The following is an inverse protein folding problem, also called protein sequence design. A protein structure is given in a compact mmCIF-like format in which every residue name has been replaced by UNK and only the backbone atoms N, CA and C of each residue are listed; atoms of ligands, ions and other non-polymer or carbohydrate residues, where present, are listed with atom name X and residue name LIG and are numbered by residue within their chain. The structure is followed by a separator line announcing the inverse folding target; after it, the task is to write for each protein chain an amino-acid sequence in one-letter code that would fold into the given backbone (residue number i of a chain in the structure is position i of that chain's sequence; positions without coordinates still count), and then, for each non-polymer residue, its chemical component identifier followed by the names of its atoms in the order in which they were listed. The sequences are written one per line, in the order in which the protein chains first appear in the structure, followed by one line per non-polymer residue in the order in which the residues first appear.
data_IF_149088625982
#
_entry.id   IF_149088625982
#
_cell.length_a   1.000
_cell.length_b   1.000
_cell.length_c   1.000
_cell.angle_alpha   90.00
_cell.angle_beta   90.00
_cell.angle_gamma   90.00
#
_symmetry.space_group_name_H-M   'P 1'
#
loop_
_entity.id
_entity.type
_entity.pdbx_description
1 polymer ?
#
# COMPACT_ATOMS: atom_id res chain seq x y z
N UNK A 1 19.47 2.18 22.42
CA UNK A 1 18.48 2.30 22.41
C UNK A 1 17.63 3.72 23.44
N UNK A 2 17.07 4.62 22.87
CA UNK A 2 17.32 5.84 24.18
C UNK A 2 16.15 5.48 24.99
N UNK A 3 17.13 5.89 26.28
CA UNK A 3 16.44 5.29 27.74
C UNK A 3 15.18 5.73 27.69
N UNK A 4 13.80 5.03 28.26
CA UNK A 4 12.75 5.92 28.43
C UNK A 4 12.30 6.27 29.54
N UNK A 5 11.94 7.73 29.35
CA UNK A 5 11.79 8.47 30.29
C UNK A 5 10.58 8.32 30.83
N UNK A 6 9.77 7.38 31.27
CA UNK A 6 9.08 6.66 32.11
C UNK A 6 9.60 5.33 32.47
N UNK A 7 9.26 4.93 33.27
CA UNK A 7 9.60 3.44 34.03
C UNK A 7 8.78 2.02 33.90
N UNK A 8 7.39 2.97 33.61
CA UNK A 8 6.27 2.00 33.00
C UNK A 8 6.10 2.06 31.66
N UNK A 9 6.30 1.09 31.52
CA UNK A 9 6.37 -0.08 30.08
C UNK A 9 5.11 0.58 29.63
N UNK A 10 3.98 -0.34 30.12
CA UNK A 10 2.48 -0.47 29.42
C UNK A 10 1.61 1.35 28.54
N UNK A 11 2.87 2.27 29.59
CA UNK A 11 2.29 3.60 28.77
C UNK A 11 2.57 4.27 27.44
N UNK A 12 3.52 3.44 26.70
CA UNK A 12 3.97 3.44 25.79
C UNK A 12 3.21 2.65 24.38
N UNK A 13 2.65 1.37 25.39
CA UNK A 13 1.68 1.00 24.47
C UNK A 13 0.25 1.47 23.87
N UNK A 14 -0.02 2.43 24.93
CA UNK A 14 -1.32 3.23 24.03
C UNK A 14 -1.35 3.97 23.11
N UNK A 15 -0.21 4.85 22.72
CA UNK A 15 -0.44 5.61 21.75
C UNK A 15 0.33 5.40 20.21
N UNK A 16 1.18 4.33 20.15
CA UNK A 16 1.84 4.00 19.31
C UNK A 16 2.72 2.79 19.80
N UNK A 17 2.18 1.57 19.36
CA UNK A 17 2.38 0.30 19.99
C UNK A 17 3.19 -0.10 19.33
N UNK A 18 4.77 -0.36 19.41
CA UNK A 18 5.76 -0.96 18.78
C UNK A 18 5.52 -2.42 18.85
N UNK A 19 5.30 -2.86 19.98
CA UNK A 19 5.12 -4.35 19.93
C UNK A 19 4.87 -5.17 19.54
N UNK A 20 3.10 -5.00 19.40
CA UNK A 20 2.12 -5.68 18.99
C UNK A 20 1.49 -5.17 18.25
N UNK A 21 1.40 -3.63 17.91
CA UNK A 21 0.52 -2.76 16.81
C UNK A 21 -0.56 -2.57 17.50
N UNK A 22 -1.18 -2.79 19.00
CA UNK A 22 -2.76 -2.36 19.60
C UNK A 22 -2.63 -1.21 20.03
N UNK A 23 -3.40 -0.40 19.64
CA UNK A 23 -2.85 1.29 20.38
C UNK A 23 -4.25 1.94 19.41
N UNK A 24 -4.99 3.03 20.85
CA UNK A 24 -5.61 3.82 20.66
C UNK A 24 -5.81 4.64 18.81
N UNK A 25 -4.97 5.15 18.16
CA UNK A 25 -4.41 5.48 16.88
C UNK A 25 -5.98 4.60 15.85
N UNK A 26 -5.48 3.47 16.41
CA UNK A 26 -6.11 2.29 15.22
C UNK A 26 -7.72 2.10 15.18
N UNK A 27 -7.79 2.18 16.77
CA UNK A 27 -9.37 2.00 17.35
C UNK A 27 -10.31 3.05 16.86
N UNK A 28 -9.52 4.48 16.86
CA UNK A 28 -9.83 5.56 16.40
C UNK A 28 -10.28 6.06 14.77
N UNK A 29 -9.28 5.01 14.21
CA UNK A 29 -9.11 6.00 12.70
C UNK A 29 -9.77 4.78 11.98
N UNK A 30 -9.77 3.47 12.58
CA UNK A 30 -10.82 2.59 11.47
C UNK A 30 -12.32 2.56 11.72
N UNK A 31 -12.77 2.98 12.90
CA UNK A 31 -14.16 3.46 13.47
C UNK A 31 -14.38 4.76 12.72
N UNK A 32 -13.68 5.58 12.71
CA UNK A 32 -13.82 6.93 12.37
C UNK A 32 -14.35 6.52 10.36
N UNK A 33 -13.24 6.09 9.40
CA UNK A 33 -13.37 6.15 8.29
C UNK A 33 -14.33 5.43 7.85
N UNK A 34 -14.48 3.49 8.74
CA UNK A 34 -15.74 3.26 8.10
C UNK A 34 -16.89 4.16 8.68
N UNK A 35 -16.97 4.89 9.44
CA UNK A 35 -18.09 5.66 9.50
C UNK A 35 -18.18 6.43 8.73
N UNK A 36 -17.42 7.30 8.20
CA UNK A 36 -17.46 8.24 6.81
C UNK A 36 -17.60 7.55 5.38
N UNK A 37 -17.11 6.19 5.05
CA UNK A 37 -17.07 5.51 4.15
C UNK A 37 -18.53 4.99 3.84
N UNK A 38 -19.32 4.10 5.20
CA UNK A 38 -19.89 3.35 5.14
C UNK A 38 -21.41 3.66 5.50
N UNK A 39 -21.16 5.05 6.23
CA UNK A 39 -22.55 5.19 7.26
C UNK A 39 -23.15 4.50 7.99
N UNK A 40 -21.92 3.64 8.91
CA UNK A 40 -22.52 2.20 9.85
C UNK A 40 -22.77 1.35 9.35
N UNK A 41 -22.91 1.03 7.94
CA UNK A 41 -23.46 -0.45 7.51
C UNK A 41 -22.27 -1.36 7.71
N UNK A 42 -21.10 -1.22 7.54
CA UNK A 42 -19.72 -1.61 8.25
C UNK A 42 -19.37 -0.97 9.20
N UNK A 43 -18.83 -1.56 10.63
CA UNK A 43 -18.11 -1.25 11.74
C UNK A 43 -17.51 -1.89 12.01
N UNK A 44 -16.13 -1.75 13.00
CA UNK A 44 -15.14 -2.62 13.54
C UNK A 44 -15.79 -1.70 15.30
N UNK A 45 -15.37 -2.81 16.00
CA UNK A 45 -15.74 -2.57 17.81
C UNK A 45 -15.02 -2.63 18.78
N UNK A 46 -13.92 -2.12 18.75
CA UNK A 46 -12.66 -2.44 19.58
C UNK A 46 -13.45 -2.30 21.57
N UNK A 47 -14.38 -2.30 21.58
CA UNK A 47 -14.94 -2.00 22.92
C UNK A 47 -14.67 -3.29 23.64
N UNK A 48 -14.36 -4.30 23.23
CA UNK A 48 -14.00 -5.71 23.78
C UNK A 48 -12.84 -5.22 24.40
N UNK A 49 -11.84 -5.20 23.51
CA UNK A 49 -10.54 -4.65 23.51
C UNK A 49 -10.29 -3.93 24.29
N UNK A 50 -11.08 -2.57 24.85
CA UNK A 50 -11.26 -1.57 25.93
C UNK A 50 -11.13 -2.17 27.25
N UNK A 51 -12.21 -3.27 27.04
CA UNK A 51 -12.91 -3.58 28.34
C UNK A 51 -12.30 -4.62 29.18
N UNK A 52 -11.59 -5.76 28.04
CA UNK A 52 -10.94 -7.01 28.55
C UNK A 52 -9.33 -6.48 28.72
N UNK A 53 -8.76 -5.49 28.92
CA UNK A 53 -7.23 -5.47 28.77
C UNK A 53 -6.77 -4.84 30.64
N UNK A 54 -5.48 -5.42 31.27
CA UNK A 54 -5.21 -5.35 32.03
C UNK A 54 -3.56 -5.05 32.01
N UNK A 55 -3.03 -4.48 33.06
CA UNK A 55 -1.38 -4.38 33.13
C UNK A 55 -0.87 -5.25 33.81
N UNK A 56 0.03 -5.86 33.50
CA UNK A 56 0.70 -7.18 34.16
C UNK A 56 1.83 -7.33 34.56
N UNK A 57 3.31 -6.93 35.16
CA UNK A 57 4.25 -6.94 34.63
C UNK A 57 4.73 -5.99 33.44
N UNK A 58 4.26 -4.94 34.17
CA UNK A 58 4.46 -3.26 33.37
C UNK A 58 4.01 -3.62 31.81
N UNK A 59 3.12 -4.04 31.47
CA UNK A 59 2.57 -4.24 29.82
C UNK A 59 1.42 -4.40 30.04
N UNK A 60 0.77 -4.37 28.67
CA UNK A 60 -0.88 -4.00 28.58
C UNK A 60 -0.85 -5.79 28.26
N UNK A 61 -2.01 -6.32 28.76
CA UNK A 61 -2.43 -8.14 28.53
C UNK A 61 -3.94 -7.99 28.16
N UNK A 62 -4.30 -8.82 27.12
CA UNK A 62 -5.39 -9.00 27.16
C UNK A 62 -6.35 -9.90 27.57
N UNK A 63 -7.46 -10.04 28.27
CA UNK A 63 -7.89 -11.39 28.45
C UNK A 63 -8.47 -12.68 26.81
N UNK A 64 -8.03 -13.85 27.56
CA UNK A 64 -8.10 -14.78 25.90
C UNK A 64 -9.66 -15.27 25.54
N UNK A 65 -10.05 -14.49 26.06
CA UNK A 65 -11.63 -14.07 25.36
C UNK A 65 -11.82 -13.10 24.18
N UNK A 66 -11.18 -12.40 24.03
CA UNK A 66 -10.98 -11.63 23.34
C UNK A 66 -9.68 -11.96 21.61
N UNK A 67 -9.10 -13.09 21.88
CA UNK A 67 -8.32 -13.22 20.65
C UNK A 67 -8.57 -13.03 18.99
N UNK A 68 -10.16 -13.50 19.43
CA UNK A 68 -10.87 -13.57 17.92
C UNK A 68 -11.10 -11.51 17.50
N UNK A 69 -11.27 -11.01 18.74
CA UNK A 69 -11.20 -9.26 18.62
C UNK A 69 -10.26 -8.88 18.11
N UNK A 70 -8.95 -8.93 18.18
CA UNK A 70 -7.64 -8.93 18.17
C UNK A 70 -7.49 -9.49 16.88
N UNK A 71 -7.61 -10.95 16.42
CA UNK A 71 -7.71 -11.09 14.66
C UNK A 71 -8.05 -9.76 14.26
N UNK A 72 -9.63 -10.12 14.22
CA UNK A 72 -10.79 -8.95 13.66
C UNK A 72 -10.04 -7.67 13.27
N UNK A 73 -9.47 -7.08 14.73
CA UNK A 73 -8.27 -5.15 14.12
C UNK A 73 -7.83 -5.38 13.00
N UNK A 74 -6.60 -6.61 13.31
CA UNK A 74 -5.70 -6.64 12.53
C UNK A 74 -6.44 -7.15 10.55
N UNK A 75 -7.35 -8.17 10.66
CA UNK A 75 -7.88 -7.76 9.42
C UNK A 75 -8.99 -6.84 8.77
N UNK A 76 -9.62 -6.15 9.55
CA UNK A 76 -9.95 -5.22 9.32
C UNK A 76 -9.13 -3.77 8.59
N UNK A 77 -8.37 -3.82 9.46
CA UNK A 77 -7.13 -2.76 8.96
C UNK A 77 -6.39 -3.12 7.76
N UNK A 78 -6.46 -4.68 7.74
CA UNK A 78 -5.77 -5.06 6.41
C UNK A 78 -6.59 -4.72 4.89
N UNK A 79 -8.27 -5.01 5.55
CA UNK A 79 -9.31 -4.91 3.86
C UNK A 79 -9.47 -3.50 3.92
N UNK A 80 -8.74 -2.57 4.43
CA UNK A 80 -8.94 -0.87 4.85
C UNK A 80 -8.27 -0.86 3.90
N UNK A 81 -6.68 -1.06 4.06
CA UNK A 81 -5.63 -0.66 3.39
C UNK A 81 -5.70 -1.00 2.13
N UNK A 82 -6.40 -2.40 1.37
CA UNK A 82 -6.43 -3.37 0.42
C UNK A 82 -7.44 -3.05 -0.68
N UNK A 83 -8.55 -2.06 0.26
CA UNK A 83 -9.77 -1.93 -0.50
C UNK A 83 -9.71 -0.11 -1.02
N UNK A 84 -9.53 0.60 0.22
CA UNK A 84 -9.84 2.23 0.60
C UNK A 84 -8.43 2.88 0.29
N UNK A 85 -7.65 2.40 1.12
CA UNK A 85 -6.51 3.39 1.34
C UNK A 85 -5.26 3.08 0.06
N UNK A 86 -5.38 2.36 -0.85
CA UNK A 86 -4.74 1.18 -1.66
C UNK A 86 -5.41 1.71 -2.86
N UNK A 87 -6.38 2.45 -3.03
CA UNK A 87 -7.20 2.12 -3.95
C UNK A 87 -7.08 2.57 -5.05
N UNK A 88 -6.94 1.73 -6.60
CA UNK A 88 -5.60 2.09 -7.20
C UNK A 88 -6.49 3.33 -8.48
N UNK A 89 -7.94 3.96 -8.20
CA UNK A 89 -7.86 5.38 -8.63
C UNK A 89 -7.45 6.54 -7.47
N UNK A 90 -7.62 6.04 -6.39
CA UNK A 90 -7.25 6.85 -5.15
C UNK A 90 -5.26 6.72 -5.69
N UNK A 91 -5.18 6.12 -5.72
CA UNK A 91 -3.19 5.60 -5.92
C UNK A 91 -2.62 6.39 -7.21
N UNK A 92 -4.00 6.58 -8.21
CA UNK A 92 -3.64 6.91 -9.76
C UNK A 92 -3.72 9.13 -8.98
N UNK A 93 -4.62 9.34 -8.79
CA UNK A 93 -4.61 10.58 -8.20
C UNK A 93 -3.44 10.82 -7.62
N UNK A 94 -2.91 10.10 -6.00
CA UNK A 94 -1.79 10.43 -5.82
C UNK A 94 -0.92 10.59 -6.29
N UNK A 95 -0.42 9.70 -7.50
CA UNK A 95 0.56 10.16 -8.03
C UNK A 95 0.31 11.42 -9.19
N UNK A 96 -0.89 11.76 -9.30
CA UNK A 96 -1.34 12.89 -10.21
C UNK A 96 -0.58 14.02 -9.26
N UNK A 97 -0.93 14.27 -8.00
CA UNK A 97 -0.66 14.98 -6.88
C UNK A 97 1.01 15.26 -6.50
N UNK A 98 1.59 14.00 -6.48
CA UNK A 98 2.74 13.90 -6.27
C UNK A 98 3.44 14.42 -7.81
N UNK A 99 2.70 14.47 -8.91
CA UNK A 99 3.69 14.76 -10.53
C UNK A 99 3.31 16.22 -9.58
N UNK A 100 2.58 17.14 -9.21
CA UNK A 100 1.57 18.74 -9.16
C UNK A 100 2.95 19.08 -7.87
N UNK A 101 3.25 18.21 -7.08
CA UNK A 101 4.26 18.70 -5.62
C UNK A 101 5.93 18.21 -6.11
N UNK A 102 6.30 16.45 -6.30
CA UNK A 102 7.37 16.77 -6.72
C UNK A 102 8.11 15.61 -8.01
N UNK A 103 9.15 15.62 -8.08
CA UNK A 103 10.15 14.51 -8.83
C UNK A 103 11.66 15.79 -8.84
N UNK A 104 12.24 14.84 -7.97
CA UNK A 104 14.05 14.63 -8.74
C UNK A 104 14.70 13.04 -9.67
N UNK A 105 15.27 13.53 -10.38
CA UNK A 105 15.55 12.20 -11.11
C UNK A 105 14.53 11.37 -12.52
N UNK A 106 14.82 11.36 -13.82
CA UNK A 106 15.45 11.52 -14.47
C UNK A 106 15.25 11.95 -16.12
N UNK A 107 16.05 12.94 -16.74
CA UNK A 107 16.11 13.04 -18.28
C UNK A 107 14.69 13.51 -18.88
N UNK A 108 14.25 14.68 -19.38
CA UNK A 108 13.62 14.91 -20.40
C UNK A 108 12.15 15.13 -20.04
N UNK A 109 11.64 15.79 -19.11
CA UNK A 109 10.01 16.64 -18.93
C UNK A 109 10.65 17.63 -18.02
N UNK A 110 11.88 18.35 -17.88
CA UNK A 110 11.72 19.30 -17.13
C UNK A 110 10.64 20.90 -17.08
N UNK A 111 9.65 20.79 -16.72
CA UNK A 111 9.90 22.01 -15.68
C UNK A 111 8.95 22.87 -15.14
N UNK A 112 7.61 21.72 -14.49
CA UNK A 112 6.55 22.04 -13.69
C UNK A 112 6.59 21.95 -12.40
N UNK A 113 8.20 21.24 -11.71
CA UNK A 113 8.37 20.85 -10.50
C UNK A 113 9.18 21.96 -9.70
N UNK A 114 10.26 22.23 -10.02
CA UNK A 114 11.04 23.00 -9.82
C UNK A 114 10.40 24.53 -9.29
N UNK A 115 9.65 25.19 -10.10
CA UNK A 115 8.66 25.99 -10.61
C UNK A 115 7.88 25.90 -9.36
N UNK A 116 6.94 25.31 -8.59
CA UNK A 116 6.61 24.94 -7.51
C UNK A 116 6.87 24.74 -6.82
N UNK A 117 8.05 23.90 -6.19
CA UNK A 117 8.40 23.73 -4.70
C UNK A 117 9.51 24.70 -4.60
N UNK A 118 10.45 25.68 -5.58
CA UNK A 118 10.63 26.74 -5.49
C UNK A 118 10.22 27.88 -5.16
N UNK A 119 8.68 27.61 -5.99
CA UNK A 119 7.84 28.86 -5.55
C UNK A 119 7.27 29.21 -4.38
N UNK A 120 6.98 28.21 -4.04
CA UNK A 120 6.53 28.01 -2.51
C UNK A 120 6.64 27.18 -1.09
N UNK A 121 8.41 27.14 -1.35
CA UNK A 121 8.79 26.27 -0.52
C UNK A 121 8.61 24.95 -0.04
N UNK A 122 8.11 24.35 -0.62
CA UNK A 122 6.98 23.01 0.43
C UNK A 122 7.78 22.10 0.75
N UNK A 123 9.12 21.51 0.52
CA UNK A 123 9.88 20.54 1.36
C UNK A 123 10.66 21.54 2.55
N UNK A 124 11.06 22.55 1.59
CA UNK A 124 11.71 23.12 2.98
C UNK A 124 10.86 23.70 4.54
N UNK A 125 9.89 23.77 3.95
CA UNK A 125 8.91 23.89 5.43
C UNK A 125 8.38 23.07 6.27
N UNK A 126 9.43 21.25 5.80
CA UNK A 126 9.37 20.06 6.84
C UNK A 126 10.34 20.59 7.88
N UNK A 127 11.37 21.66 7.39
CA UNK A 127 12.22 22.12 8.81
C UNK A 127 12.27 22.91 9.70
N UNK A 128 10.88 23.44 10.07
CA UNK A 128 10.11 24.42 10.32
C UNK A 128 9.12 24.52 11.32
N UNK A 129 8.92 23.87 12.18
CA UNK A 129 7.21 23.83 12.84
C UNK A 129 6.45 25.10 12.65
N UNK A 130 6.93 26.36 12.67
CA UNK A 130 6.30 27.54 12.18
C UNK A 130 5.97 27.75 10.59
N UNK A 131 6.70 27.20 9.76
CA UNK A 131 6.83 26.92 8.47
C UNK A 131 5.20 26.12 8.16
N UNK A 132 5.75 24.77 8.39
CA UNK A 132 5.02 23.50 8.27
C UNK A 132 3.92 23.24 8.33
N UNK A 133 3.36 24.10 9.77
CA UNK A 133 1.83 24.00 10.03
C UNK A 133 0.75 25.03 9.14
N UNK A 134 1.67 25.45 8.16
CA UNK A 134 0.69 26.08 7.14
C UNK A 134 0.91 25.19 6.04
N UNK A 135 1.51 24.54 5.56
CA UNK A 135 1.61 23.67 4.14
C UNK A 135 0.53 22.48 4.92
N UNK A 136 -0.59 22.47 4.36
CA UNK A 136 -2.20 22.16 4.21
C UNK A 136 -2.26 21.71 2.40
N UNK A 137 -3.42 21.00 2.36
CA UNK A 137 -3.90 20.41 1.28
C UNK A 137 -4.65 22.44 0.68
N UNK A 138 -4.50 23.15 1.01
CA UNK A 138 -4.74 24.49 0.03
C UNK A 138 -3.51 24.66 -0.52
N UNK A 139 -2.40 24.15 -0.93
CA UNK A 139 -1.02 24.10 -1.36
C UNK A 139 -1.86 23.58 -2.78
N UNK A 140 -3.03 23.09 -3.11
CA UNK A 140 -3.37 22.46 -4.35
C UNK A 140 -4.61 23.70 -5.03
N UNK A 141 -5.08 24.44 -3.85
CA UNK A 141 -5.86 25.75 -4.51
C UNK A 141 -4.95 26.59 -4.89
N UNK A 142 -3.77 27.28 -3.94
CA UNK A 142 -2.77 28.48 -4.11
C UNK A 142 -1.81 28.33 -5.94
N UNK A 143 -1.46 26.70 -5.81
CA UNK A 143 -1.07 26.40 -7.43
C UNK A 143 -2.04 26.60 -8.33
N UNK A 144 -3.98 26.20 -8.04
CA UNK A 144 -4.43 26.01 -8.85
C UNK A 144 -4.68 27.64 -9.49
N UNK A 145 -4.87 28.24 -8.28
CA UNK A 145 -4.93 29.82 -8.33
C UNK A 145 -3.88 30.39 -8.98
N UNK A 146 -3.10 30.36 -9.17
CA UNK A 146 -1.52 31.56 -9.21
C UNK A 146 -1.63 31.60 -10.57
N UNK A 147 -1.16 32.80 -11.09
CA UNK A 147 -1.04 33.46 -12.57
C UNK A 147 1.02 33.46 -12.57
N UNK A 148 1.63 32.85 -12.12
CA UNK A 148 2.87 32.48 -12.49
C UNK A 148 3.26 31.19 -13.70
N UNK A 149 3.35 31.72 -14.46
CA UNK A 149 3.47 31.36 -15.53
C UNK A 149 4.51 29.21 -15.46
N UNK A 150 5.10 29.98 -14.53
CA UNK A 150 6.13 28.70 -14.22
C UNK A 150 5.52 27.26 -13.58
N UNK A 151 4.05 28.02 -13.23
CA UNK A 151 3.33 26.87 -12.33
C UNK A 151 2.27 26.28 -13.51
N UNK A 152 2.26 26.68 -14.57
CA UNK A 152 1.73 26.12 -15.83
C UNK A 152 1.41 24.63 -16.08
N UNK A 153 2.25 23.97 -15.63
CA UNK A 153 2.56 22.78 -16.12
C UNK A 153 1.15 21.75 -14.71
N UNK A 154 1.91 22.28 -13.64
CA UNK A 154 1.16 22.05 -11.96
C UNK A 154 -0.22 22.50 -12.82
N UNK A 155 -0.53 23.11 -12.97
CA UNK A 155 -2.09 23.64 -13.26
C UNK A 155 -3.06 22.59 -13.69
N UNK A 156 -1.89 22.34 -15.17
CA UNK A 156 -2.64 21.76 -16.11
C UNK A 156 -2.78 19.87 -15.74
N UNK A 157 -2.13 19.49 -14.73
CA UNK A 157 -2.42 18.48 -13.88
C UNK A 157 -3.76 18.92 -12.92
N UNK A 158 -3.63 19.52 -12.40
CA UNK A 158 -4.91 19.78 -11.53
C UNK A 158 -6.30 19.93 -12.62
N UNK A 159 -5.83 20.59 -13.65
CA UNK A 159 -7.33 20.68 -14.53
C UNK A 159 -7.87 19.42 -14.91
N UNK A 160 -6.56 18.18 -15.08
CA UNK A 160 -6.95 17.06 -15.23
C UNK A 160 -7.38 16.60 -14.68
N UNK A 161 -7.40 16.17 -13.05
CA UNK A 161 -7.90 15.16 -11.83
C UNK A 161 -9.18 15.97 -11.92
N UNK A 162 -9.69 17.23 -11.81
CA UNK A 162 -10.32 18.53 -11.99
C UNK A 162 -11.87 17.20 -12.94
N UNK A 163 -11.31 17.14 -13.81
CA UNK A 163 -11.62 16.71 -15.17
C UNK A 163 -12.02 15.74 -15.08
N UNK A 164 -11.13 14.86 -13.94
CA UNK A 164 -11.15 12.97 -14.27
C UNK A 164 -10.33 12.19 -15.20
N UNK A 165 -9.59 13.21 -15.69
CA UNK A 165 -8.65 12.33 -16.76
C UNK A 165 -7.19 12.31 -16.01
N UNK A 166 -7.48 11.06 -15.18
CA UNK A 166 -6.11 10.59 -14.29
C UNK A 166 -5.47 9.69 -15.16
N UNK A 167 -4.46 9.27 -14.60
CA UNK A 167 -3.72 7.93 -15.14
C UNK A 167 -4.24 6.94 -14.78
N UNK A 168 -4.09 6.27 -15.85
CA UNK A 168 -4.41 4.81 -16.12
C UNK A 168 -4.11 4.18 -15.44
N UNK A 169 -4.77 3.03 -14.58
CA UNK A 169 -4.03 2.18 -13.86
C UNK A 169 -4.31 1.29 -14.90
N UNK A 170 -3.32 0.30 -15.42
CA UNK A 170 -2.70 -0.72 -16.67
C UNK A 170 -3.17 -1.85 -16.16
N UNK A 171 -2.49 -2.74 -14.45
CA UNK A 171 -2.21 -3.80 -15.16
C UNK A 171 -1.47 -4.33 -13.17
N UNK A 172 -1.83 -5.14 -12.84
CA UNK A 172 -1.58 -5.72 -11.40
C UNK A 172 -1.08 -7.17 -11.55
N UNK A 173 -0.05 -7.60 -10.36
CA UNK A 173 0.67 -8.70 -9.86
C UNK A 173 0.51 -9.26 -8.58
N UNK A 174 -0.30 -9.86 -8.08
CA UNK A 174 -0.21 -10.14 -6.36
C UNK A 174 0.91 -11.25 -6.80
N UNK A 175 2.20 -10.96 -6.38
CA UNK A 175 3.64 -12.01 -5.97
C UNK A 175 3.06 -12.61 -5.35
N UNK A 176 3.45 -14.01 -5.69
CA UNK A 176 3.34 -15.47 -4.64
C UNK A 176 4.74 -15.29 -3.36
N UNK A 177 4.10 -15.29 -2.54
CA UNK A 177 4.91 -15.62 -1.08
C UNK A 177 6.46 -16.44 -1.88
N UNK A 178 6.57 -16.92 -2.73
CA UNK A 178 7.88 -17.92 -2.73
C UNK A 178 8.98 -16.95 -3.61
N UNK A 179 8.29 -16.04 -4.27
CA UNK A 179 8.88 -15.30 -5.26
C UNK A 179 8.61 -13.87 -4.97
N UNK A 180 8.75 -13.27 -3.42
CA UNK A 180 8.59 -11.98 -3.36
C UNK A 180 9.74 -11.69 -2.66
N UNK A 181 10.82 -12.89 -2.20
CA UNK A 181 12.50 -11.59 -2.23
C UNK A 181 13.24 -12.45 -3.32
N UNK A 182 12.24 -12.45 -4.75
CA UNK A 182 13.21 -13.05 -6.15
C UNK A 182 13.27 -11.99 -6.93
N UNK A 183 11.97 -11.21 -6.90
CA UNK A 183 12.00 -9.91 -8.01
C UNK A 183 12.61 -9.06 -7.14
N UNK A 184 13.57 -8.56 -7.67
CA UNK A 184 13.98 -6.99 -7.07
C UNK A 184 12.61 -6.00 -7.43
N UNK A 185 13.56 -4.77 -6.53
CA UNK A 185 12.37 -3.59 -6.64
C UNK A 185 11.99 -3.50 -8.16
N UNK A 186 11.32 -3.06 -8.57
CA UNK A 186 10.66 -3.07 -10.31
C UNK A 186 10.33 -1.64 -10.25
N UNK A 187 11.56 -0.94 -11.55
CA UNK A 187 11.65 0.25 -12.02
C UNK A 187 10.56 0.60 -13.15
N UNK A 188 10.35 1.41 -13.64
CA UNK A 188 9.92 1.61 -15.20
C UNK A 188 11.27 1.44 -16.02
N UNK A 189 12.06 1.33 -16.10
CA UNK A 189 13.09 1.44 -17.02
C UNK A 189 12.93 -0.44 -17.55
N UNK A 190 12.62 -0.65 -16.21
CA UNK A 190 12.62 -2.52 -16.83
C UNK A 190 11.41 -2.90 -17.38
N UNK A 191 10.40 -2.18 -17.10
CA UNK A 191 9.28 -2.44 -18.30
C UNK A 191 9.51 -2.15 -19.16
N UNK A 192 9.82 -0.70 -19.58
CA UNK A 192 10.53 0.11 -21.06
C UNK A 192 11.58 -0.90 -21.53
N UNK A 193 12.42 -1.22 -21.11
CA UNK A 193 13.08 -2.31 -21.98
C UNK A 193 12.70 -4.18 -22.03
N UNK A 194 11.52 -4.11 -21.35
CA UNK A 194 11.17 -5.92 -22.01
C UNK A 194 10.49 -6.03 -22.97
N UNK A 195 10.16 -4.77 -23.90
CA UNK A 195 9.82 -5.42 -25.15
C UNK A 195 7.87 -5.91 -25.36
N UNK A 196 7.12 -5.23 -25.95
CA UNK A 196 6.18 -5.45 -26.49
C UNK A 196 5.84 -5.70 -28.02
N UNK A 197 4.99 -6.23 -28.15
CA UNK A 197 4.55 -7.51 -29.59
C UNK A 197 4.07 -6.64 -30.11
N UNK A 198 3.21 -5.04 -29.39
CA UNK A 198 2.77 -3.84 -31.16
C UNK A 198 4.37 -3.55 -31.52
N UNK A 199 5.53 -3.53 -31.42
CA UNK A 199 6.63 -2.54 -31.59
C UNK A 199 6.48 -1.17 -31.23
N UNK A 200 6.01 -0.74 -30.04
CA UNK A 200 5.58 0.52 -29.52
C UNK A 200 6.80 0.42 -28.82
N UNK A 201 7.32 2.00 -29.15
CA UNK A 201 8.42 2.33 -28.64
C UNK A 201 7.77 2.93 -27.04
N UNK A 202 8.20 2.75 -25.92
CA UNK A 202 7.52 2.89 -24.48
C UNK A 202 8.50 4.03 -23.91
N UNK A 203 7.93 5.38 -23.70
CA UNK A 203 8.43 6.20 -23.18
C UNK A 203 8.41 6.03 -21.04
N UNK A 204 9.96 5.88 -20.60
CA UNK A 204 9.93 5.31 -19.12
C UNK A 204 9.06 6.57 -18.28
N UNK A 205 9.26 7.70 -18.94
CA UNK A 205 8.75 8.51 -17.83
C UNK A 205 6.69 8.75 -18.14
N UNK A 206 6.24 7.81 -19.13
CA UNK A 206 4.88 7.42 -19.25
C UNK A 206 4.26 5.93 -17.84
N UNK A 207 5.42 5.53 -17.79
CA UNK A 207 5.32 4.40 -16.80
C UNK A 207 5.64 4.57 -14.93
N UNK A 208 4.57 4.24 -14.57
CA UNK A 208 4.54 4.18 -13.07
C UNK A 208 4.41 2.89 -12.42
N UNK A 209 5.43 2.90 -11.80
CA UNK A 209 5.42 1.64 -10.73
C UNK A 209 5.33 1.69 -9.30
N UNK A 210 4.16 0.95 -9.03
CA UNK A 210 3.90 0.64 -7.57
C UNK A 210 4.19 -0.88 -6.96
N UNK A 211 5.37 -0.76 -5.85
CA UNK A 211 5.55 -1.86 -5.55
C UNK A 211 5.10 -1.73 -3.88
N UNK A 212 4.15 -2.36 -3.64
CA UNK A 212 3.37 -2.18 -2.16
C UNK A 212 3.11 -3.48 -1.50
N UNK A 213 3.56 -3.16 -0.18
CA UNK A 213 3.48 -4.53 1.38
C UNK A 213 2.20 -4.28 1.74
N UNK A 214 1.54 -5.11 1.83
CA UNK A 214 0.16 -4.90 2.80
C UNK A 214 0.58 -5.98 3.68
N UNK A 215 0.18 -5.59 5.34
CA UNK A 215 0.90 -6.67 5.89
C UNK A 215 -0.38 -6.55 7.33
N UNK A 216 -0.31 -7.23 8.82
CA UNK A 216 -0.79 -6.98 9.80
C UNK A 216 0.01 -6.05 10.33
N UNK A 217 1.07 -4.73 10.07
CA UNK A 217 0.99 -3.99 10.66
C UNK A 217 2.61 -4.63 11.66
N UNK A 218 3.13 -5.35 11.59
CA UNK A 218 4.43 -6.21 11.71
C UNK A 218 4.95 -7.01 10.43
N UNK A 219 5.02 -6.44 9.14
CA UNK A 219 6.07 -6.78 8.26
C UNK A 219 5.46 -8.39 7.89
N UNK A 220 6.16 -9.56 7.64
CA UNK A 220 5.54 -10.36 7.53
C UNK A 220 5.61 -11.37 8.74
N UNK A 221 5.10 -10.83 9.66
CA UNK A 221 4.96 -11.61 11.12
C UNK A 221 3.90 -11.47 12.04
N UNK A 222 2.93 -12.39 12.90
CA UNK A 222 2.01 -12.12 13.32
C UNK A 222 1.81 -11.49 14.43
N UNK A 223 1.24 -9.71 14.36
CA UNK A 223 1.30 -8.91 15.90
C UNK A 223 0.49 -9.52 16.86
N UNK A 224 0.07 -10.85 16.78
CA UNK A 224 -1.00 -11.77 17.54
C UNK A 224 0.17 -12.61 18.41
N UNK A 225 1.44 -13.05 18.07
CA UNK A 225 2.55 -13.80 18.26
C UNK A 225 2.78 -12.80 19.72
N UNK A 226 2.97 -11.80 19.69
CA UNK A 226 3.49 -10.54 20.24
C UNK A 226 2.83 -10.27 21.86
N UNK A 227 1.38 -10.57 21.58
CA UNK A 227 0.18 -9.77 22.39
C UNK A 227 0.38 -11.12 23.57
N UNK A 228 0.59 -10.33 24.68
CA UNK A 228 0.19 -11.27 25.85
C UNK A 228 -0.80 -11.41 26.48
N UNK A 229 -1.17 -12.54 27.45
CA UNK A 229 -2.46 -12.81 27.53
C UNK A 229 -3.02 -13.45 29.00
N UNK A 230 -4.08 -13.15 29.76
CA UNK A 230 -4.32 -13.75 30.87
C UNK A 230 -6.04 -14.38 30.74
N UNK A 231 -5.78 -15.00 31.89
CA UNK A 231 -7.51 -15.79 31.81
C UNK A 231 -8.63 -15.07 33.33
N UNK A 232 -9.59 -15.37 33.16
CA UNK A 232 -10.39 -15.36 34.34
C UNK A 232 -9.71 -16.53 35.50
N UNK A 233 -9.06 -17.36 35.84
CA UNK A 233 -8.73 -18.41 36.51
C UNK A 233 -7.28 -17.81 37.20
N UNK A 234 -6.39 -17.08 36.40
CA UNK A 234 -5.01 -16.71 36.91
C UNK A 234 -5.34 -15.01 36.18
N UNK A 235 -6.11 -13.74 36.60
CA UNK A 235 -5.70 -12.97 36.20
C UNK A 235 -4.01 -11.96 36.48
N UNK A 236 -3.14 -11.95 37.00
CA UNK A 236 -1.88 -11.18 37.58
C UNK A 236 -0.75 -12.21 36.78
N UNK A 237 -1.22 -13.51 36.19
CA UNK A 237 0.05 -14.01 35.15
C UNK A 237 -0.44 -13.24 33.66
N UNK A 238 0.77 -13.98 33.13
CA UNK A 238 0.79 -13.28 31.21
C UNK A 238 1.28 -14.53 30.84
N UNK A 239 1.00 -14.95 29.38
CA UNK A 239 1.53 -15.93 28.95
C UNK A 239 1.19 -15.43 27.20
N UNK A 240 1.62 -16.25 26.43
CA UNK A 240 1.45 -16.41 24.70
C UNK A 240 0.83 -17.38 24.68
N UNK A 241 -0.33 -17.34 23.72
CA UNK A 241 -0.88 -18.39 23.21
C UNK A 241 -0.13 -18.61 21.70
N UNK A 242 0.28 -19.90 21.45
CA UNK A 242 -0.05 -20.03 19.80
C UNK A 242 -1.14 -19.95 18.89
N UNK A 243 -1.08 -19.60 17.62
CA UNK A 243 -2.17 -18.72 16.68
C UNK A 243 -2.99 -20.65 16.74
N UNK A 244 -2.40 -22.27 16.29
CA UNK A 244 -2.61 -22.82 16.31
C UNK A 244 -3.70 -23.62 17.13
N UNK A 245 -3.56 -23.26 18.34
CA UNK A 245 -3.98 -23.31 19.24
C UNK A 245 -5.47 -22.73 20.02
N UNK A 246 -5.62 -21.87 18.87
CA UNK A 246 -6.83 -20.93 18.90
C UNK A 246 -7.81 -21.16 17.81
N UNK A 247 -7.12 -21.11 16.99
CA UNK A 247 -7.86 -21.41 15.28
C UNK A 247 -6.95 -21.78 14.31
N UNK A 248 -7.51 -22.61 13.64
CA UNK A 248 -6.49 -23.43 12.71
C UNK A 248 -7.57 -22.39 11.17
N UNK A 249 -7.88 -21.78 11.11
CA UNK A 249 -8.69 -21.11 10.14
C UNK A 249 -8.14 -19.34 10.19
N UNK A 250 -7.49 -18.69 11.52
CA UNK A 250 -6.55 -17.65 11.28
C UNK A 250 -5.29 -18.20 10.04
N UNK A 251 -5.36 -16.60 9.27
CA UNK A 251 -4.33 -16.57 8.32
C UNK A 251 -2.50 -17.66 8.50
N UNK A 252 -1.90 -18.01 7.45
CA UNK A 252 -0.78 -18.82 7.55
C UNK A 252 0.08 -18.02 6.97
N UNK A 253 -0.20 -16.24 6.18
CA UNK A 253 0.68 -15.55 5.69
C UNK A 253 -0.01 -14.15 6.48
N UNK A 254 0.80 -13.30 6.61
CA UNK A 254 0.55 -11.98 7.62
C UNK A 254 0.92 -10.84 6.59
N UNK A 255 1.94 -11.19 5.68
CA UNK A 255 2.19 -10.09 4.03
C UNK A 255 1.73 -10.77 2.86
N UNK A 256 1.55 -9.66 2.14
CA UNK A 256 1.31 -9.28 0.40
C UNK A 256 1.94 -8.60 -0.01
N UNK A 257 2.58 -8.45 -1.11
CA UNK A 257 3.35 -7.77 -2.20
C UNK A 257 2.76 -7.85 -3.12
N UNK A 258 2.55 -6.30 -3.81
CA UNK A 258 1.69 -6.04 -4.91
C UNK A 258 2.53 -5.89 -5.80
N UNK A 259 2.29 -5.79 -6.99
CA UNK A 259 3.07 -4.65 -8.61
C UNK A 259 2.04 -4.26 -9.18
N UNK A 260 1.91 -2.78 -9.17
CA UNK A 260 1.07 -2.38 -10.32
C UNK A 260 1.93 -1.17 -11.12
N UNK A 261 1.22 -1.10 -12.24
CA UNK A 261 1.64 -0.38 -13.39
C UNK A 261 0.43 0.21 -13.56
N UNK A 262 0.94 1.91 -13.38
CA UNK A 262 0.14 2.81 -14.30
C UNK A 262 0.80 3.36 -15.38
N UNK A 263 0.00 4.01 -16.11
CA UNK A 263 0.42 5.01 -17.39
C UNK A 263 -0.23 6.22 -17.15
N UNK A 264 0.66 7.21 -17.53
CA UNK A 264 0.45 8.86 -17.50
C UNK A 264 -0.63 9.00 -18.95
N UNK A 265 -0.42 8.58 -19.92
CA UNK A 265 -1.20 8.14 -20.86
C UNK A 265 -2.65 7.66 -20.99
N UNK A 266 -3.42 8.30 -21.82
CA UNK A 266 -5.00 8.04 -21.53
C UNK A 266 -4.72 7.25 -23.00
N UNK A 267 -3.82 7.21 -23.68
CA UNK A 267 -3.61 6.30 -24.93
C UNK A 267 -3.71 4.60 -24.78
N UNK A 268 -5.14 4.28 -25.04
CA UNK A 268 -5.70 2.46 -25.58
C UNK A 268 -4.04 1.78 -25.74
N UNK A 269 -3.46 2.39 -27.15
CA UNK A 269 -2.09 1.59 -27.67
C UNK A 269 -0.82 1.32 -26.38
N UNK A 270 -0.57 2.99 -25.87
CA UNK A 270 0.23 2.96 -25.23
C UNK A 270 0.00 1.86 -24.02
N UNK A 271 -0.76 1.87 -23.34
CA UNK A 271 -1.52 1.16 -22.34
C UNK A 271 -1.43 -0.51 -22.17
N UNK A 272 -1.45 -1.24 -23.72
CA UNK A 272 -1.50 -2.28 -23.91
C UNK A 272 -0.56 -2.54 -23.81
N UNK A 273 0.73 -2.05 -24.96
CA UNK A 273 1.92 -2.38 -24.97
C UNK A 273 2.43 -1.83 -23.42
N UNK A 274 2.42 -1.10 -22.84
CA UNK A 274 2.67 -1.27 -20.72
C UNK A 274 2.79 -2.24 -19.99
N UNK A 275 1.22 -2.98 -20.83
CA UNK A 275 0.67 -4.43 -19.81
C UNK A 275 1.74 -5.65 -20.47
N UNK A 276 1.32 -5.67 -21.97
CA UNK A 276 2.53 -6.65 -22.26
C UNK A 276 3.76 -6.77 -21.86
N UNK A 277 4.49 -5.28 -22.03
CA UNK A 277 6.27 -5.50 -21.53
C UNK A 277 6.40 -5.73 -19.99
N UNK A 278 5.15 -5.49 -18.79
CA UNK A 278 5.13 -5.56 -17.75
C UNK A 278 5.13 -7.08 -17.68
N UNK A 279 3.94 -7.50 -18.33
CA UNK A 279 3.99 -9.53 -18.38
C UNK A 279 5.09 -9.86 -18.62
N UNK A 280 5.59 -9.74 -19.95
CA UNK A 280 7.02 -10.07 -19.83
C UNK A 280 7.92 -9.81 -19.45
N UNK A 281 8.52 -9.09 -18.53
CA UNK A 281 9.25 -8.39 -17.36
C UNK A 281 8.93 -9.47 -16.31
N UNK A 282 7.80 -10.02 -15.95
CA UNK A 282 7.69 -11.20 -14.64
C UNK A 282 7.53 -12.13 -15.21
N UNK A 283 7.23 -12.34 -16.17
CA UNK A 283 7.63 -14.17 -17.26
C UNK A 283 9.19 -14.36 -16.78
N UNK A 284 10.64 -13.89 -16.44
CA UNK A 284 11.66 -14.07 -16.58
C UNK A 284 11.59 -14.54 -14.88
N UNK A 285 10.72 -14.10 -14.27
CA UNK A 285 10.82 -14.81 -12.97
C UNK A 285 9.34 -16.38 -12.27
N UNK A 286 8.22 -16.09 -13.29
CA UNK A 286 7.65 -16.63 -12.85
C UNK A 286 7.17 -17.62 -14.01
N UNK A 287 7.07 -18.77 -14.19
CA UNK A 287 6.42 -19.61 -15.31
C UNK A 287 4.61 -19.31 -15.55
N UNK A 288 4.22 -19.43 -14.47
CA UNK A 288 2.42 -18.73 -14.28
C UNK A 288 2.57 -17.16 -14.16
N UNK A 289 1.70 -16.59 -14.71
CA UNK A 289 1.81 -15.38 -14.79
C UNK A 289 0.07 -15.25 -14.41
N UNK A 290 -0.55 -15.26 -13.24
CA UNK A 290 -2.27 -15.30 -12.73
C UNK A 290 -2.66 -13.94 -13.54
N UNK A 291 -4.22 -14.19 -13.99
CA UNK A 291 -4.72 -12.77 -14.87
C UNK A 291 -5.18 -12.06 -13.25
N UNK A 292 -4.93 -10.60 -13.15
CA UNK A 292 -5.56 -10.15 -12.47
C UNK A 292 -6.79 -9.39 -12.88
N UNK A 293 -7.85 -9.96 -11.77
CA UNK A 293 -9.31 -10.06 -11.96
C UNK A 293 -9.85 -8.47 -12.79
N UNK A 294 -9.28 -7.66 -11.99
CA UNK A 294 -9.36 -6.03 -12.39
C UNK A 294 -8.42 -5.66 -13.29
N UNK A 295 -7.58 -6.13 -14.04
CA UNK A 295 -6.67 -5.81 -14.87
C UNK A 295 -7.97 -5.58 -16.04
N UNK A 296 -8.21 -4.48 -17.05
CA UNK A 296 -8.81 -4.16 -17.92
C UNK A 296 -8.71 -4.19 -19.33
N UNK A 297 -7.16 -4.48 -19.54
CA UNK A 297 -6.64 -4.17 -20.51
C UNK A 297 -6.33 -5.78 -21.15
N UNK A 298 -6.04 -6.79 -20.49
CA UNK A 298 -6.12 -8.23 -20.84
C UNK A 298 -7.23 -9.14 -20.26
N UNK A 299 -7.60 -10.12 -21.36
CA UNK A 299 -8.33 -11.01 -20.97
C UNK A 299 -8.10 -12.36 -20.51
N UNK A 300 -8.54 -12.83 -19.73
CA UNK A 300 -7.94 -14.58 -18.81
C UNK A 300 -7.23 -14.85 -20.51
N UNK A 301 -6.25 -15.27 -20.85
CA UNK A 301 -5.68 -16.60 -21.80
C UNK A 301 -6.51 -17.75 -21.37
N UNK A 302 -7.62 -18.13 -22.00
CA UNK A 302 -7.54 -19.91 -22.26
C UNK A 302 -5.83 -20.45 -22.24
N UNK A 303 -5.87 -21.40 -21.51
CA UNK A 303 -4.41 -22.26 -21.74
C UNK A 303 -3.49 -22.25 -23.14
N UNK A 304 -2.46 -21.53 -23.22
CA UNK A 304 -1.59 -21.93 -23.92
C UNK A 304 -1.47 -23.34 -23.34
N UNK A 305 -1.86 -24.55 -24.09
CA UNK A 305 -1.41 -25.79 -24.04
C UNK A 305 0.23 -25.51 -24.58
N UNK A 306 1.00 -26.47 -23.61
CA UNK A 306 2.30 -26.86 -23.41
C UNK A 306 2.14 -27.70 -24.75
N UNK A 307 3.45 -27.65 -25.67
CA UNK A 307 4.02 -27.86 -26.86
C UNK A 307 4.12 -29.18 -26.30
N UNK A 308 3.41 -30.06 -27.26
CA UNK A 308 3.12 -31.64 -27.55
C UNK A 308 4.42 -31.57 -27.25
N UNK A 309 5.14 -32.45 -26.78
CA UNK A 309 6.73 -33.50 -26.58
C UNK A 309 6.29 -34.59 -27.56
N UNK A 310 6.97 -34.21 -28.81
CA UNK A 310 7.41 -35.23 -29.65
C UNK A 310 7.91 -36.26 -29.32
N UNK A 311 7.35 -37.29 -29.00
CA UNK A 311 8.38 -38.63 -28.44
C UNK A 311 9.73 -38.65 -29.73
N UNK A 312 10.55 -38.79 -29.15
CA UNK A 312 11.80 -39.15 -29.96
C UNK A 312 11.59 -40.73 -29.77
N UNK A 313 11.22 -41.20 -31.07
CA UNK A 313 11.30 -43.16 -31.42
C UNK A 313 12.68 -43.07 -30.81
N UNK A 314 12.91 -43.76 -30.20
CA UNK A 314 14.45 -44.70 -29.79
C UNK A 314 14.15 -45.91 -31.18
N UNK A 315 15.09 -45.63 -31.68
CA UNK A 315 15.27 -47.67 -32.36
C UNK A 315 16.39 -48.54 -31.46
#
# INVERSE_FOLDING_TARGET
GAERIDKRGYLYEIVANGRNCIDVDKFDYLVRDMQCLFGGKKSYNYSRLWHYNRVIDNEICYHTSVTSDIYELFDQRYYMYKQIYGHRKGKAVEYMIIHVISLHLSSFAEYAMILADKALGISASTNSPQEFQYMTDHIIKVIECSKDASLQSARDIIKRIRRRQLYEFVDEYLVPAYLTNKIPKVQASDIACAGNALGVDLNVNDIIVYDGRLNYNLKDKNPVDMVSFYTSSNKDEKFHTPKQEVSLLFPEKFEERILRIYSRSNDKQVNLAISQAFRNHIEHYSIKVPFSPASKIVSPSHDKKPPRCTSIQFG
#
